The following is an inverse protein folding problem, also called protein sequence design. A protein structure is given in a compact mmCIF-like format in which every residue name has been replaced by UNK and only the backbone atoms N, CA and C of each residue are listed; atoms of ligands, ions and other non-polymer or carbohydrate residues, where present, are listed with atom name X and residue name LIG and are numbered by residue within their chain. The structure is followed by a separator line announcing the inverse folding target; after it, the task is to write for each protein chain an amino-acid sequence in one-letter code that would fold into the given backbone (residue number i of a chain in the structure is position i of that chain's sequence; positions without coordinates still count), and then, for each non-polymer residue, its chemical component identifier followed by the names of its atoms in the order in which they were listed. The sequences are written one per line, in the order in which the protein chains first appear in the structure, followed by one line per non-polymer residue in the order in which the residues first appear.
data_IF_544295715299
#
_entry.id   IF_544295715299
#
_cell.length_a   1.000
_cell.length_b   1.000
_cell.length_c   1.000
_cell.angle_alpha   90.00
_cell.angle_beta   90.00
_cell.angle_gamma   90.00
#
_symmetry.space_group_name_H-M   'P 1'
#
loop_
_entity.id
_entity.type
_entity.pdbx_description
1 polymer ?
#
# COMPACT_ATOMS: atom_id res chain seq x y z
N UNK A 1 -9.61 11.44 0.91
CA UNK A 1 -10.20 9.45 0.98
C UNK A 1 -9.48 8.90 2.09
N UNK A 2 -10.27 7.80 2.66
CA UNK A 2 -9.29 6.87 4.09
C UNK A 2 -8.40 6.15 2.91
N UNK A 3 -7.17 6.09 3.59
CA UNK A 3 -5.99 5.09 2.97
C UNK A 3 -6.04 3.89 3.95
N UNK A 4 -5.34 2.72 3.99
CA UNK A 4 -4.95 1.82 4.21
C UNK A 4 -3.39 1.66 3.70
N UNK A 5 -2.35 1.93 4.26
CA UNK A 5 -0.71 1.60 3.41
C UNK A 5 -0.43 0.53 3.95
N UNK A 6 -0.45 -0.97 3.02
CA UNK A 6 0.16 -2.08 3.32
C UNK A 6 1.62 -2.07 2.70
N UNK A 7 2.14 -2.74 3.03
CA UNK A 7 4.11 -2.61 3.08
C UNK A 7 4.88 -3.43 4.05
N UNK A 8 6.12 -3.26 3.77
CA UNK A 8 6.96 -3.95 4.94
C UNK A 8 7.66 -3.16 5.72
N UNK A 9 7.51 -3.06 7.11
CA UNK A 9 7.93 -2.18 8.25
C UNK A 9 8.96 -3.23 8.89
N UNK A 10 9.62 -3.82 8.16
CA UNK A 10 10.75 -4.41 9.17
C UNK A 10 11.93 -4.12 9.71
N UNK A 11 12.32 -2.63 9.08
CA UNK A 11 13.97 -2.26 8.39
C UNK A 11 13.38 -0.71 8.96
N UNK A 12 14.48 0.04 9.09
CA UNK A 12 15.02 1.53 9.46
C UNK A 12 14.77 2.18 8.34
N UNK A 13 14.78 1.66 7.19
CA UNK A 13 14.76 2.24 5.34
C UNK A 13 13.19 2.63 5.47
N UNK A 14 12.46 1.06 5.51
CA UNK A 14 10.95 0.62 5.55
C UNK A 14 10.43 1.80 6.44
N UNK A 15 10.25 1.55 7.37
CA UNK A 15 9.93 2.57 8.02
C UNK A 15 10.02 3.78 7.97
N UNK A 16 10.83 4.55 6.99
CA UNK A 16 11.05 6.02 7.49
C UNK A 16 10.79 6.25 5.95
N UNK A 17 10.95 5.27 4.97
CA UNK A 17 10.06 5.74 3.80
C UNK A 17 8.68 5.32 3.98
N UNK A 18 7.78 4.75 4.37
CA UNK A 18 6.26 4.66 5.18
C UNK A 18 6.03 6.00 5.34
N UNK A 19 7.12 6.61 6.68
CA UNK A 19 6.15 7.54 7.28
C UNK A 19 6.45 8.75 6.35
N UNK A 20 7.31 8.52 5.88
CA UNK A 20 7.17 9.74 4.52
C UNK A 20 6.36 10.03 3.96
N UNK A 21 6.35 9.06 2.64
CA UNK A 21 5.18 8.77 2.15
C UNK A 21 3.46 9.44 2.49
N UNK A 22 3.22 8.30 3.87
CA UNK A 22 2.41 9.20 4.52
C UNK A 22 1.92 9.85 4.83
N UNK A 23 3.37 10.67 5.60
CA UNK A 23 3.33 12.05 5.90
C UNK A 23 2.54 13.42 4.46
N UNK A 24 3.31 13.17 3.44
CA UNK A 24 3.13 13.59 2.06
C UNK A 24 1.50 13.23 1.45
N UNK A 25 1.15 12.20 1.84
CA UNK A 25 -0.53 12.10 1.49
C UNK A 25 -1.50 12.70 2.43
N UNK A 26 -0.87 12.47 3.31
CA UNK A 26 -1.92 13.14 4.65
C UNK A 26 -1.55 15.04 4.31
N UNK A 27 -1.02 15.75 4.05
CA UNK A 27 -0.34 16.77 3.11
C UNK A 27 -1.32 17.00 1.76
N UNK A 28 -1.37 16.00 1.08
CA UNK A 28 -2.45 16.32 0.18
C UNK A 28 -4.31 16.16 0.29
N UNK A 29 -4.56 16.04 1.99
CA UNK A 29 -5.56 16.20 2.50
C UNK A 29 -5.94 14.60 2.45
N UNK A 30 -5.06 13.66 2.67
CA UNK A 30 -6.25 12.39 2.63
C UNK A 30 -5.91 11.87 4.38
N UNK A 31 -6.63 11.25 4.55
CA UNK A 31 -6.59 10.36 5.98
C UNK A 31 -5.70 8.74 5.75
N UNK A 32 -4.53 8.87 6.37
CA UNK A 32 -3.79 7.82 6.40
C UNK A 32 -3.93 6.92 7.61
N UNK A 33 -4.10 5.30 7.30
CA UNK A 33 -3.83 4.29 8.42
C UNK A 33 -2.41 3.84 8.15
N UNK A 34 -1.51 3.96 8.94
CA UNK A 34 -0.18 3.54 8.69
C UNK A 34 0.27 2.72 9.43
N UNK A 35 0.73 0.88 9.80
CA UNK A 35 0.23 0.20 10.39
C UNK A 35 1.85 0.24 11.46
N UNK A 36 2.77 0.60 11.20
CA UNK A 36 3.71 1.14 12.00
C UNK A 36 3.43 2.10 13.28
N UNK A 37 2.40 2.91 13.40
CA UNK A 37 1.91 4.21 14.15
C UNK A 37 1.06 3.19 14.78
N UNK A 38 0.47 2.19 14.85
CA UNK A 38 -0.52 1.36 15.95
C UNK A 38 0.39 0.29 16.76
N UNK A 39 -0.38 -0.38 17.17
CA UNK A 39 -0.09 -1.58 17.87
C UNK A 39 1.35 -2.90 17.28
N UNK A 40 2.43 -2.82 17.39
CA UNK A 40 3.11 -3.83 16.58
C UNK A 40 4.15 -4.77 18.00
N UNK A 41 3.62 -4.37 19.31
CA UNK A 41 4.60 -6.12 20.22
C UNK A 41 4.26 -6.92 19.31
N UNK A 42 5.18 -7.51 19.38
CA UNK A 42 5.66 -8.93 18.65
C UNK A 42 4.64 -9.94 19.80
N UNK A 43 4.56 -10.07 21.13
CA UNK A 43 4.14 -10.38 22.17
C UNK A 43 2.56 -10.44 22.39
N UNK A 44 2.02 -9.42 21.19
CA UNK A 44 0.32 -9.49 21.18
C UNK A 44 0.32 -9.59 19.04
N UNK A 45 -0.01 -10.66 18.78
CA UNK A 45 -0.47 -10.88 17.67
C UNK A 45 -1.55 -10.55 17.31
N UNK A 46 -2.36 -11.29 18.04
CA UNK A 46 -4.11 -10.77 18.08
C UNK A 46 -4.27 -9.61 18.06
N UNK A 47 -3.64 -8.59 19.04
CA UNK A 47 -3.99 -7.20 18.83
C UNK A 47 -3.20 -6.49 17.54
N UNK A 48 -2.23 -7.13 17.14
CA UNK A 48 -1.63 -6.25 15.75
C UNK A 48 -2.82 -6.93 14.70
N UNK A 49 -3.06 -8.34 14.69
CA UNK A 49 -4.25 -8.47 13.45
C UNK A 49 -5.06 -8.13 13.51
N UNK A 50 -6.39 -8.13 14.52
CA UNK A 50 -7.37 -7.16 14.90
C UNK A 50 -7.11 -5.51 14.47
N UNK A 51 -6.04 -4.74 15.07
CA UNK A 51 -5.45 -3.29 14.54
C UNK A 51 -5.76 -3.26 12.82
N UNK A 52 -5.08 -4.00 12.55
CA UNK A 52 -4.38 -3.94 10.57
C UNK A 52 -6.39 -4.49 10.24
N UNK A 53 -6.50 -5.43 10.41
CA UNK A 53 -8.13 -5.37 9.94
C UNK A 53 -9.18 -4.42 10.31
N UNK A 54 -9.02 -3.70 11.47
CA UNK A 54 -9.70 -2.74 11.66
C UNK A 54 -9.16 -1.10 10.36
N UNK A 55 -8.13 -1.23 10.87
CA UNK A 55 -7.55 -0.40 9.74
C UNK A 55 -8.28 -0.41 8.19
N UNK A 56 -7.72 -1.68 7.76
CA UNK A 56 -7.99 -2.25 6.54
C UNK A 56 -9.69 -2.30 6.22
N UNK A 57 -11.01 -2.21 7.48
CA UNK A 57 -12.44 -1.81 7.06
C UNK A 57 -12.12 -0.47 7.05
N UNK A 58 -11.88 0.11 8.08
CA UNK A 58 -12.13 1.69 7.64
C UNK A 58 -11.71 2.39 6.76
N UNK A 59 -10.40 1.70 6.10
CA UNK A 59 -10.31 2.14 4.64
C UNK A 59 -11.02 2.35 3.57
N UNK A 60 -11.27 3.62 2.84
CA UNK A 60 -11.95 3.22 0.97
C UNK A 60 -10.81 2.64 0.49
N UNK A 61 -9.50 3.01 0.50
CA UNK A 61 -8.67 2.09 -0.94
C UNK A 61 -7.57 1.76 0.37
N UNK A 62 -6.76 0.82 -0.94
CA UNK A 62 -6.00 -0.06 -0.08
C UNK A 62 -4.68 0.64 -0.93
N UNK A 63 -3.01 0.98 -0.35
CA UNK A 63 -1.99 1.68 -1.02
C UNK A 63 -1.23 0.94 -0.72
N UNK A 64 -0.10 -0.28 -1.47
CA UNK A 64 0.52 -1.39 -1.48
C UNK A 64 1.43 -1.42 -1.68
N UNK A 65 2.71 -1.38 -1.02
CA UNK A 65 4.43 -1.65 -1.46
C UNK A 65 4.58 -3.02 -2.07
N UNK A 66 4.92 -2.89 -3.24
CA UNK A 66 5.57 -4.72 -3.44
C UNK A 66 6.84 -4.51 -4.18
N UNK A 67 7.65 -3.99 -3.30
CA UNK A 67 8.93 -3.75 -3.54
C UNK A 67 9.72 -4.79 -2.83
N UNK A 68 10.93 -5.45 -3.36
CA UNK A 68 11.88 -6.68 -3.05
C UNK A 68 11.85 -7.39 -4.69
N UNK A 69 12.28 -8.77 -3.81
CA UNK A 69 12.52 -9.99 -5.02
C UNK A 69 10.99 -11.23 -4.92
N UNK A 70 10.69 -10.72 -3.78
CA UNK A 70 8.82 -11.16 -3.53
C UNK A 70 8.53 -10.31 -2.29
N UNK A 71 6.85 -10.10 -2.92
CA UNK A 71 6.67 -8.92 -1.85
C UNK A 71 6.29 -9.67 -0.79
N UNK A 72 5.92 -8.60 0.73
CA UNK A 72 5.60 -9.03 1.41
C UNK A 72 4.26 -9.60 1.51
N UNK A 73 4.72 -10.84 2.60
CA UNK A 73 3.22 -11.91 2.79
C UNK A 73 1.89 -11.36 3.52
N UNK A 74 2.33 -10.83 4.29
CA UNK A 74 1.44 -9.75 5.12
C UNK A 74 0.71 -8.68 4.08
N UNK A 75 1.25 -8.09 2.87
CA UNK A 75 0.88 -7.19 2.16
C UNK A 75 0.26 -7.75 1.19
N UNK A 76 0.39 -9.01 0.87
CA UNK A 76 -0.66 -9.78 -0.31
C UNK A 76 -1.57 -10.31 0.63
N UNK A 77 -1.46 -10.72 1.82
CA UNK A 77 -2.94 -10.81 2.61
C UNK A 77 -3.68 -9.88 2.74
N UNK A 78 -3.27 -8.37 2.73
CA UNK A 78 -4.45 -7.38 2.83
C UNK A 78 -4.50 -6.91 1.72
N UNK A 79 -3.88 -7.40 0.45
CA UNK A 79 -4.62 -6.82 -0.47
C UNK A 79 -5.35 -8.07 -1.13
N UNK A 80 -5.54 -9.15 -0.63
CA UNK A 80 -6.42 -10.02 -0.67
C UNK A 80 -7.61 -9.92 -0.04
N UNK A 81 -7.66 -9.49 1.42
CA UNK A 81 -8.50 -9.32 1.70
C UNK A 81 -9.51 -8.00 1.21
N UNK A 82 -8.57 -6.95 1.03
CA UNK A 82 -9.50 -5.53 0.70
C UNK A 82 -9.84 -6.11 -0.90
N UNK A 83 -9.38 -7.20 -1.82
CA UNK A 83 -10.03 -7.45 -2.78
C UNK A 83 -11.71 -8.24 -2.80
N UNK A 84 -11.60 -9.15 -1.87
CA UNK A 84 -12.78 -9.70 -0.99
C UNK A 84 -13.64 -9.26 -0.41
N UNK A 85 -13.46 -7.65 0.05
CA UNK A 85 -14.51 -7.11 0.14
C UNK A 85 -14.72 -5.31 -0.91
N UNK A 86 -14.53 -5.90 -2.23
CA UNK A 86 -14.79 -4.98 -2.77
C UNK A 86 -13.80 -3.41 -2.83
N UNK A 87 -12.88 -3.25 -1.96
CA UNK A 87 -12.41 -2.23 -1.88
C UNK A 87 -11.27 -1.90 -3.16
N UNK A 88 -11.05 -0.82 -3.30
CA UNK A 88 -9.96 -0.88 -4.70
C UNK A 88 -8.72 -0.35 -4.08
N UNK A 89 -7.68 -0.99 -4.76
CA UNK A 89 -6.46 -0.70 -4.41
C UNK A 89 -5.57 -0.19 -5.89
N UNK A 90 -4.03 0.56 -4.95
CA UNK A 90 -3.53 0.95 -5.81
C UNK A 90 -2.21 0.07 -5.45
N UNK A 91 -1.60 -0.59 -6.25
CA UNK A 91 -0.27 -1.17 -5.64
C UNK A 91 0.98 0.07 -6.61
N UNK A 92 2.30 -0.44 -5.52
CA UNK A 92 3.39 1.05 -6.78
C UNK A 92 4.31 -0.40 -6.23
N UNK A 93 5.61 -0.03 -7.19
CA UNK A 93 7.31 -1.00 -6.90
C UNK A 93 8.03 0.21 -7.57
N UNK A 94 9.09 0.88 -5.97
CA UNK A 94 10.04 1.64 -6.80
C UNK A 94 11.27 0.59 -6.74
N UNK A 95 11.26 -0.78 -6.47
CA UNK A 95 12.28 -1.19 -7.09
C UNK A 95 12.87 -1.61 -8.10
N UNK A 96 13.98 -1.50 -8.91
CA UNK A 96 14.13 -1.61 -10.08
C UNK A 96 14.52 -3.34 -10.39
N UNK A 97 15.25 -3.68 -9.64
CA UNK A 97 14.99 -5.58 -9.69
C UNK A 97 14.01 -6.40 -10.52
N UNK A 98 14.31 -6.93 -11.54
CA UNK A 98 13.59 -7.32 -11.92
C UNK A 98 14.15 -9.01 -12.25
N UNK A 99 13.38 -10.30 -11.66
CA UNK A 99 13.74 -11.41 -11.80
C UNK A 99 14.46 -12.21 -13.19
N UNK A 100 15.49 -12.59 -14.24
CA UNK A 100 15.28 -13.02 -15.16
C UNK A 100 14.18 -14.17 -15.75
N UNK A 101 13.37 -13.06 -17.11
CA UNK A 101 12.80 -13.63 -17.59
C UNK A 101 10.94 -13.81 -16.71
N UNK A 102 10.75 -12.91 -15.92
CA UNK A 102 9.10 -12.67 -14.65
C UNK A 102 9.14 -11.22 -15.16
N UNK A 103 7.56 -11.65 -14.78
CA UNK A 103 7.51 -10.18 -14.57
C UNK A 103 7.32 -9.60 -13.13
N UNK A 104 7.57 -7.99 -13.19
CA UNK A 104 8.08 -7.66 -11.62
C UNK A 104 7.21 -7.80 -10.77
N UNK A 105 6.18 -8.12 -10.44
CA UNK A 105 4.75 -8.65 -9.90
C UNK A 105 4.13 -9.23 -10.44
N UNK A 106 3.32 -10.44 -8.98
CA UNK A 106 2.70 -11.45 -9.55
C UNK A 106 1.71 -11.28 -9.75
N UNK A 107 1.25 -11.84 -10.68
CA UNK A 107 0.04 -11.44 -11.51
C UNK A 107 -1.11 -11.45 -10.93
N UNK A 108 -1.71 -12.10 -9.27
CA UNK A 108 -2.52 -11.78 -8.50
C UNK A 108 -2.83 -10.83 -7.68
N UNK A 109 -1.74 -9.48 -7.66
CA UNK A 109 -1.33 -8.50 -7.15
C UNK A 109 -1.36 -7.25 -8.09
N UNK A 110 -0.44 -7.72 -9.43
CA UNK A 110 -1.27 -6.93 -10.55
C UNK A 110 -2.54 -6.96 -10.91
N UNK A 111 -3.10 -8.03 -11.35
CA UNK A 111 -4.39 -7.75 -12.26
C UNK A 111 -5.65 -7.68 -11.09
N UNK A 112 -5.65 -8.24 -9.10
CA UNK A 112 -6.37 -7.57 -8.36
C UNK A 112 -6.48 -6.39 -8.95
N UNK A 113 -5.18 -5.22 -8.90
CA UNK A 113 -5.14 -4.08 -8.54
C UNK A 113 -5.57 -3.19 -9.42
N UNK A 114 -7.05 -2.17 -9.25
CA UNK A 114 -7.11 -0.90 -9.83
C UNK A 114 -5.82 -0.04 -10.62
N UNK A 115 -5.10 -0.32 -10.04
CA UNK A 115 -3.65 0.84 -10.78
C UNK A 115 -2.67 -0.30 -10.02
N UNK A 116 -1.40 -0.13 -11.48
CA UNK A 116 -0.36 -0.52 -10.59
C UNK A 116 0.64 0.53 -11.51
N UNK A 117 1.40 0.93 -10.39
CA UNK A 117 2.62 2.42 -10.38
C UNK A 117 3.53 1.70 -10.49
N UNK A 118 5.02 1.96 -11.81
CA UNK A 118 6.24 1.23 -11.83
C UNK A 118 6.65 2.41 -11.57
N UNK A 119 7.65 2.75 -10.40
CA UNK A 119 8.39 3.75 -10.62
C UNK A 119 9.89 3.30 -10.10
N UNK A 120 10.52 3.42 -10.44
CA UNK A 120 11.43 2.85 -10.53
C UNK A 120 12.54 3.91 -9.70
N UNK A 121 13.31 3.86 -8.97
CA UNK A 121 14.02 4.65 -7.95
C UNK A 121 13.16 6.00 -7.78
N UNK A 122 12.74 6.39 -8.19
CA UNK A 122 11.81 8.01 -8.23
C UNK A 122 12.00 8.44 -7.26
N UNK A 123 12.12 9.99 -6.85
CA UNK A 123 11.46 10.87 -5.64
C UNK A 123 10.12 10.08 -5.20
N UNK A 124 10.39 10.16 -4.10
CA UNK A 124 9.35 9.95 -3.07
C UNK A 124 8.10 11.05 -3.27
N UNK A 125 8.35 12.16 -3.73
CA UNK A 125 7.53 12.76 -3.46
C UNK A 125 6.38 12.91 -5.38
N UNK A 126 7.44 12.23 -6.34
CA UNK A 126 6.99 11.97 -7.39
C UNK A 126 6.00 10.62 -7.35
N UNK A 127 5.98 9.66 -6.62
CA UNK A 127 5.27 8.77 -5.64
C UNK A 127 4.19 9.20 -5.34
N UNK A 128 4.24 10.12 -4.64
CA UNK A 128 3.02 10.32 -4.03
C UNK A 128 1.94 11.17 -4.82
N UNK A 129 2.58 12.12 -5.77
CA UNK A 129 1.93 12.67 -6.66
C UNK A 129 0.82 11.55 -7.48
N UNK A 130 1.48 10.60 -7.89
CA UNK A 130 1.14 9.61 -9.08
C UNK A 130 -0.06 9.28 -8.33
N UNK A 131 -0.02 8.42 -6.53
CA UNK A 131 -0.76 7.62 -5.97
C UNK A 131 -2.03 9.16 -5.72
N UNK A 132 -1.65 10.00 -5.43
CA UNK A 132 -2.73 11.40 -5.12
C UNK A 132 -3.34 11.40 -6.65
N UNK A 133 -2.74 11.08 -8.03
CA UNK A 133 -4.05 11.28 -8.93
C UNK A 133 -4.62 10.07 -9.54
N UNK A 134 -4.24 8.65 -9.09
CA UNK A 134 -4.91 7.23 -8.96
C UNK A 134 -6.42 7.56 -8.01
N UNK A 135 -5.71 8.22 -6.94
CA UNK A 135 -7.10 8.29 -5.37
C UNK A 135 -7.98 9.44 -6.18
N UNK A 136 -7.75 10.13 -6.83
CA UNK A 136 -8.67 10.92 -7.67
C UNK A 136 -9.82 10.30 -8.97
N UNK A 137 -8.96 9.34 -9.38
CA UNK A 137 -9.59 8.38 -10.53
C UNK A 137 -10.77 7.60 -10.21
N UNK A 138 -10.03 6.96 -8.95
CA UNK A 138 -11.08 6.30 -7.95
C UNK A 138 -12.32 6.81 -7.32
N UNK A 139 -12.00 8.24 -6.91
CA UNK A 139 -13.18 8.61 -5.94
C UNK A 139 -14.29 9.25 -7.60
N UNK A 140 -13.50 9.47 -9.00
CA UNK A 140 -14.62 9.60 -9.75
C UNK A 140 -15.74 8.56 -10.32
N UNK A 141 -14.89 7.37 -9.98
CA UNK A 141 -15.57 6.19 -10.60
C UNK A 141 -16.74 6.22 -9.46
N UNK A 142 -16.46 6.20 -8.15
CA UNK A 142 -17.56 6.09 -7.15
C UNK A 142 -18.51 7.16 -7.33
N UNK A 143 -18.64 8.40 -8.35
CA UNK A 143 -19.35 9.38 -7.94
C UNK A 143 -20.39 9.08 -9.39
N UNK A 144 -20.11 8.41 -9.83
CA UNK A 144 -21.25 7.84 -11.35
C UNK A 144 -22.07 6.65 -11.34
#
# INVERSE_FOLDING_TARGET
MKIYMAGPLFSTAELSFNSALAGLLRKLGHEVFLPQEHEQRKDLPAAIFESDVAGLDWADVVVACLDGPDPDSGTCWELGYAYGRNKPSIVYRTDFRLFEGSDPINLMMSESADHVIMVPTAPIADLAAEIAKRLEEIAGRSSS
#
